data_IF_429920537484
#
_entry.id   IF_429920537484
#
_cell.length_a   1.000
_cell.length_b   1.000
_cell.length_c   1.000
_cell.angle_alpha   90.00
_cell.angle_beta   90.00
_cell.angle_gamma   90.00
#
_symmetry.space_group_name_H-M   'P 1'
#
loop_
_entity.id
_entity.type
_entity.pdbx_description
1 polymer ?
#
# COMPACT_ATOMS: atom_id res chain seq x y z
N UNK A 1 -27.72 -1.31 1.60
CA UNK A 1 -26.14 -1.94 2.30
C UNK A 1 -25.43 -2.71 1.05
N UNK A 2 -25.05 -1.72 0.50
CA UNK A 2 -24.30 -2.62 -0.63
C UNK A 2 -23.42 -3.48 -0.56
N UNK A 3 -23.96 -4.81 -1.39
CA UNK A 3 -23.16 -5.67 -1.33
C UNK A 3 -21.72 -6.03 -1.89
N UNK A 4 -21.59 -5.20 -2.21
CA UNK A 4 -19.77 -4.55 -3.09
C UNK A 4 -18.89 -4.15 -1.85
N UNK A 5 -19.22 -3.91 -1.05
CA UNK A 5 -18.38 -3.47 0.08
C UNK A 5 -18.63 -4.78 1.05
N UNK A 6 -19.11 -5.74 1.15
CA UNK A 6 -19.03 -6.59 2.12
C UNK A 6 -18.39 -7.83 1.49
N UNK A 7 -18.23 -8.52 0.24
CA UNK A 7 -17.68 -9.19 -0.59
C UNK A 7 -15.94 -8.61 -0.45
N UNK A 8 -15.88 -7.02 -0.64
CA UNK A 8 -14.34 -6.36 -0.27
C UNK A 8 -13.54 -7.04 1.27
N UNK A 9 -14.55 -6.48 1.62
CA UNK A 9 -14.06 -6.92 3.08
C UNK A 9 -13.54 -8.27 3.51
N UNK A 10 -14.77 -9.02 2.93
CA UNK A 10 -14.46 -10.25 2.62
C UNK A 10 -12.93 -11.13 2.21
N UNK A 11 -13.37 -10.45 0.81
CA UNK A 11 -11.93 -10.75 0.06
C UNK A 11 -10.60 -10.42 0.70
N UNK A 12 -10.74 -9.41 1.40
CA UNK A 12 -9.14 -9.18 2.37
C UNK A 12 -9.26 -9.74 3.45
N UNK A 13 -10.31 -10.10 4.17
CA UNK A 13 -10.27 -11.16 5.47
C UNK A 13 -9.50 -12.58 5.37
N UNK A 14 -10.50 -12.98 3.97
CA UNK A 14 -9.56 -14.42 3.02
C UNK A 14 -7.77 -14.54 3.19
N UNK A 15 -7.80 -12.83 2.13
CA UNK A 15 -6.47 -13.08 1.89
C UNK A 15 -5.52 -12.68 2.91
N UNK A 16 -5.75 -12.05 3.98
CA UNK A 16 -4.74 -11.67 5.13
C UNK A 16 -4.79 -12.70 6.22
N UNK A 17 -5.87 -13.32 6.71
CA UNK A 17 -5.79 -14.37 7.98
C UNK A 17 -5.42 -15.50 7.36
N UNK A 18 -6.03 -16.34 6.73
CA UNK A 18 -6.24 -17.57 5.73
C UNK A 18 -5.22 -17.28 5.12
N UNK A 19 -4.18 -18.85 4.91
CA UNK A 19 -3.40 -18.83 3.60
C UNK A 19 -4.46 -19.53 2.30
N UNK A 20 -5.42 -18.79 1.96
CA UNK A 20 -6.71 -18.89 0.59
C UNK A 20 -5.68 -19.37 -0.33
N UNK A 21 -5.52 -20.10 -1.21
CA UNK A 21 -5.00 -20.02 -2.42
C UNK A 21 -5.79 -18.96 -3.28
N UNK A 22 -5.35 -18.55 -4.43
CA UNK A 22 -5.97 -17.64 -5.18
C UNK A 22 -7.39 -17.85 -6.09
N UNK A 23 -6.58 -19.52 -6.25
CA UNK A 23 -7.70 -20.59 -6.86
C UNK A 23 -9.32 -20.27 -5.94
N UNK A 24 -9.26 -20.83 -4.79
CA UNK A 24 -10.56 -20.41 -4.12
C UNK A 24 -10.94 -19.24 -3.91
N UNK A 25 -10.68 -17.89 -3.88
CA UNK A 25 -11.22 -16.55 -4.23
C UNK A 25 -11.55 -16.21 -6.01
N UNK A 26 -10.83 -16.91 -6.42
CA UNK A 26 -11.16 -17.06 -8.00
C UNK A 26 -12.48 -17.93 -8.12
N UNK A 27 -12.62 -18.34 -8.13
CA UNK A 27 -13.81 -19.38 -8.12
C UNK A 27 -15.23 -19.02 -7.10
N UNK A 28 -15.01 -18.31 -6.34
CA UNK A 28 -16.05 -17.99 -5.10
C UNK A 28 -16.25 -16.24 -5.26
N UNK A 29 -15.31 -15.55 -6.02
CA UNK A 29 -15.83 -13.62 -6.55
C UNK A 29 -15.39 -14.00 -7.87
N UNK A 30 -14.93 -14.77 -8.52
CA UNK A 30 -14.52 -14.62 -10.09
C UNK A 30 -13.13 -13.68 -10.06
N UNK A 31 -12.53 -13.46 -9.20
CA UNK A 31 -11.29 -12.39 -9.13
C UNK A 31 -9.97 -13.37 -9.33
N UNK A 32 -9.66 -12.87 -10.24
CA UNK A 32 -7.98 -13.38 -10.49
C UNK A 32 -7.17 -12.88 -9.58
N UNK A 33 -5.82 -13.89 -9.52
CA UNK A 33 -5.12 -13.76 -8.57
C UNK A 33 -4.38 -11.79 -8.63
N UNK A 34 -3.98 -11.37 -9.67
CA UNK A 34 -3.77 -10.30 -10.10
C UNK A 34 -4.56 -9.22 -9.41
N UNK A 35 -5.53 -9.60 -9.80
CA UNK A 35 -7.00 -8.53 -9.76
C UNK A 35 -7.20 -8.39 -7.64
N UNK A 36 -7.04 -9.91 -6.95
CA UNK A 36 -7.36 -9.46 -5.85
C UNK A 36 -5.90 -8.80 -4.68
N UNK A 37 -4.88 -9.00 -5.38
CA UNK A 37 -3.51 -8.03 -5.23
C UNK A 37 -3.40 -6.96 -5.03
N UNK A 38 -4.02 -6.64 -6.43
CA UNK A 38 -4.66 -5.14 -6.82
C UNK A 38 -5.72 -4.63 -6.11
N UNK A 39 -6.06 -4.97 -5.25
CA UNK A 39 -7.23 -4.59 -4.20
C UNK A 39 -6.90 -4.64 -2.61
N UNK A 40 -6.15 -5.89 -2.60
CA UNK A 40 -5.80 -6.04 -1.61
C UNK A 40 -4.49 -4.63 -1.13
N UNK A 41 -3.64 -4.32 -2.06
CA UNK A 41 -3.21 -3.24 -2.52
C UNK A 41 -3.49 -1.90 -2.40
N UNK A 42 -4.49 -1.70 -2.59
CA UNK A 42 -5.32 -0.37 -3.04
C UNK A 42 -6.05 0.03 -1.60
N UNK A 43 -6.29 -1.05 -0.21
CA UNK A 43 -7.04 -0.65 0.93
C UNK A 43 -5.85 -0.56 1.73
N UNK A 44 -4.82 -1.57 1.67
CA UNK A 44 -3.51 -1.34 2.39
C UNK A 44 -2.76 0.06 2.35
N UNK A 45 -2.70 0.74 0.83
CA UNK A 45 -1.36 2.08 0.42
C UNK A 45 -3.04 3.16 1.23
N UNK A 46 -4.01 2.67 1.70
CA UNK A 46 -5.00 3.93 1.96
C UNK A 46 -4.46 4.03 3.17
N UNK A 47 -3.66 3.45 4.48
CA UNK A 47 -2.88 3.48 5.42
C UNK A 47 -1.72 4.33 5.31
N UNK A 48 -0.89 4.23 3.73
CA UNK A 48 0.52 4.98 3.40
C UNK A 48 -0.20 6.03 2.53
N UNK A 49 -1.45 6.87 2.81
CA UNK A 49 -1.40 8.25 2.63
C UNK A 49 -0.34 9.08 2.86
N UNK A 50 0.86 8.75 2.08
CA UNK A 50 1.74 10.05 2.31
C UNK A 50 1.23 11.32 1.93
N UNK A 51 0.78 11.88 3.15
CA UNK A 51 0.38 13.26 2.62
C UNK A 51 1.81 13.84 1.36
N UNK A 52 1.73 14.10 -0.04
CA UNK A 52 2.69 14.76 -0.41
C UNK A 52 2.27 16.24 -0.34
N UNK A 53 1.38 16.72 0.73
CA UNK A 53 1.32 18.23 0.76
C UNK A 53 2.76 18.38 1.67
N UNK A 54 3.20 17.76 2.66
CA UNK A 54 4.13 17.48 3.53
C UNK A 54 5.56 17.67 2.86
N UNK A 55 5.90 16.67 1.91
CA UNK A 55 6.92 17.11 1.15
C UNK A 55 7.15 18.25 0.36
N UNK A 56 5.88 18.77 -0.06
CA UNK A 56 5.99 20.16 -0.81
C UNK A 56 6.44 21.74 -0.17
N UNK A 57 5.68 21.74 1.35
CA UNK A 57 6.42 22.30 1.95
C UNK A 57 7.76 22.86 2.76
N UNK A 58 8.78 23.33 2.01
CA UNK A 58 9.74 23.39 2.16
C UNK A 58 10.32 24.01 3.46
N UNK A 59 10.28 23.47 4.89
CA UNK A 59 10.32 23.81 5.99
C UNK A 59 11.84 23.03 6.17
N UNK A 60 12.96 23.99 4.82
CA UNK A 60 14.17 23.47 5.02
C UNK A 60 15.00 24.99 5.91
N UNK A 61 15.21 25.41 6.54
CA UNK A 61 16.03 26.54 6.34
C UNK A 61 17.20 26.69 5.58
N UNK A 62 17.30 27.89 5.17
CA UNK A 62 18.55 27.99 4.06
C UNK A 62 20.06 27.66 4.38
N UNK A 63 20.34 26.98 5.86
CA UNK A 63 21.94 26.86 6.50
C UNK A 63 21.61 24.94 5.82
N UNK A 64 20.58 24.40 5.73
CA UNK A 64 20.88 22.78 5.31
C UNK A 64 20.65 22.42 3.89
N UNK A 65 21.82 22.90 2.92
CA UNK A 65 22.00 22.77 1.37
C UNK A 65 22.57 21.27 1.02
N UNK A 66 22.19 20.43 2.04
CA UNK A 66 22.66 19.01 1.58
C UNK A 66 21.15 17.84 2.12
N UNK A 67 20.78 17.27 0.92
CA UNK A 67 20.01 16.44 0.93
C UNK A 67 20.41 15.25 1.81
N UNK A 68 21.81 15.05 1.78
CA UNK A 68 22.54 13.90 2.23
C UNK A 68 23.68 14.12 3.61
N UNK A 69 23.97 13.38 4.47
CA UNK A 69 24.66 13.10 5.42
C UNK A 69 26.03 12.92 4.77
N UNK A 70 27.26 13.86 5.16
CA UNK A 70 28.70 13.85 4.75
C UNK A 70 28.81 12.31 4.79
N UNK A 71 28.50 11.86 6.56
CA UNK A 71 29.20 10.68 6.56
C UNK A 71 28.61 9.32 6.31
N UNK A 72 27.38 9.29 4.95
CA UNK A 72 26.39 8.16 4.50
C UNK A 72 26.95 7.68 3.72
N UNK A 73 28.38 7.93 2.96
CA UNK A 73 29.05 7.35 1.85
C UNK A 73 30.36 6.87 2.39
N UNK A 74 30.59 5.70 2.18
CA UNK A 74 32.20 5.26 2.46
C UNK A 74 32.78 6.39 1.39
N UNK A 75 33.73 7.24 1.22
CA UNK A 75 34.56 7.31 0.90
C UNK A 75 35.60 6.32 -0.06
N UNK A 76 35.20 6.26 -1.36
CA UNK A 76 35.69 5.14 -1.86
C UNK A 76 37.60 5.28 -1.33
#
# INVERSE_FOLDING_TARGET
MNQLEHETSRIIEMAWEDRTPFEIIESQFGLDEKATIKRLALENLSLLKFDHSLTRIGIRTNRVIRGYCPTQYKNR
#
